data_IF_075625694436
#
_entry.id   IF_075625694436
#
_cell.length_a   1.000
_cell.length_b   1.000
_cell.length_c   1.000
_cell.angle_alpha   90.00
_cell.angle_beta   90.00
_cell.angle_gamma   90.00
#
_symmetry.space_group_name_H-M   'P 1'
#
loop_
_entity.id
_entity.type
_entity.pdbx_description
1 polymer ?
#
# COMPACT_ATOMS: atom_id res chain seq x y z
N UNK A 1 55.46 -11.75 16.48
CA UNK A 1 54.58 -10.00 16.17
C UNK A 1 53.30 -9.84 15.05
N UNK A 2 54.10 -10.29 13.94
CA UNK A 2 53.70 -9.97 12.63
C UNK A 2 52.20 -10.56 12.40
N UNK A 3 51.86 -11.61 12.66
CA UNK A 3 50.32 -11.74 12.42
C UNK A 3 48.89 -10.98 12.74
N UNK A 4 49.14 -10.91 14.37
CA UNK A 4 48.21 -9.96 15.30
C UNK A 4 48.07 -8.64 14.65
N UNK A 5 48.88 -8.01 14.43
CA UNK A 5 49.04 -6.85 13.63
C UNK A 5 47.92 -6.60 12.59
N UNK A 6 48.33 -7.84 11.44
CA UNK A 6 47.43 -7.85 10.16
C UNK A 6 46.35 -8.54 11.00
N UNK A 7 45.51 -8.86 11.49
CA UNK A 7 44.27 -9.09 11.75
C UNK A 7 43.50 -7.97 12.42
N UNK A 8 44.43 -7.59 12.98
CA UNK A 8 43.73 -6.00 14.40
C UNK A 8 43.36 -4.76 12.78
N UNK A 9 44.46 -4.97 11.88
CA UNK A 9 44.33 -3.66 10.23
C UNK A 9 43.32 -4.25 9.77
N UNK A 10 42.97 -6.10 9.53
CA UNK A 10 41.78 -6.19 8.77
C UNK A 10 40.63 -5.90 9.64
N UNK A 11 40.49 -6.07 10.54
CA UNK A 11 39.00 -5.94 11.55
C UNK A 11 38.72 -4.85 11.70
N UNK A 12 39.61 -2.97 11.58
CA UNK A 12 39.31 -1.99 11.68
C UNK A 12 38.67 -1.93 9.93
N UNK A 13 39.31 -1.87 8.95
CA UNK A 13 38.94 -1.93 7.57
C UNK A 13 37.51 -2.29 7.15
N UNK A 14 37.09 -3.38 8.11
CA UNK A 14 36.03 -3.99 8.11
C UNK A 14 35.10 -3.42 8.35
N UNK A 15 35.27 -3.01 9.84
CA UNK A 15 34.41 -2.14 10.63
C UNK A 15 34.24 -0.51 10.10
N UNK A 16 35.35 -0.14 9.40
CA UNK A 16 35.18 1.29 8.85
C UNK A 16 34.59 1.08 7.42
N UNK A 17 34.27 -0.09 6.34
CA UNK A 17 33.23 0.25 5.47
C UNK A 17 32.49 0.09 5.99
N UNK A 18 31.69 -0.95 7.32
CA UNK A 18 30.43 -1.66 7.33
C UNK A 18 29.96 0.09 7.60
N UNK A 19 30.37 0.89 8.93
CA UNK A 19 30.12 2.09 9.27
C UNK A 19 29.65 2.98 8.05
N UNK A 20 30.48 3.02 6.91
CA UNK A 20 30.30 3.84 5.58
C UNK A 20 29.27 3.53 5.22
N UNK A 21 29.02 1.79 5.00
CA UNK A 21 27.85 1.43 4.34
C UNK A 21 26.49 2.02 4.93
N UNK A 22 26.81 1.72 6.58
CA UNK A 22 24.93 2.26 7.19
C UNK A 22 24.90 3.89 7.03
N UNK A 23 26.12 4.73 6.81
CA UNK A 23 26.15 6.28 6.86
C UNK A 23 25.42 6.44 5.63
N UNK A 24 25.85 5.65 4.21
CA UNK A 24 25.60 6.06 2.78
C UNK A 24 24.14 5.65 2.71
N UNK A 25 23.63 4.33 3.17
CA UNK A 25 22.45 4.00 3.27
C UNK A 25 21.45 4.71 4.65
N UNK A 26 21.87 5.32 5.58
CA UNK A 26 21.28 6.13 6.20
C UNK A 26 21.13 7.55 5.33
N UNK A 27 21.84 7.96 4.41
CA UNK A 27 22.03 9.05 4.14
C UNK A 27 20.77 9.53 2.62
N UNK A 28 20.95 7.97 1.78
CA UNK A 28 19.74 7.75 1.14
C UNK A 28 18.61 7.77 1.82
N UNK A 29 18.12 6.73 3.19
CA UNK A 29 17.15 6.98 4.03
C UNK A 29 16.48 8.40 4.34
N UNK A 30 17.50 9.61 4.49
CA UNK A 30 17.33 10.94 4.52
C UNK A 30 17.22 11.66 3.25
N UNK A 31 17.76 11.32 2.59
CA UNK A 31 17.02 11.93 1.27
C UNK A 31 16.35 11.49 0.15
N UNK A 32 15.41 10.45 0.53
CA UNK A 32 14.21 9.41 -0.17
C UNK A 32 13.52 10.37 0.97
N UNK A 33 13.36 10.69 2.17
CA UNK A 33 11.98 10.95 3.53
C UNK A 33 12.08 12.38 2.77
N UNK A 34 13.23 13.22 2.82
CA UNK A 34 12.67 14.40 2.69
C UNK A 34 12.37 14.74 0.72
N UNK A 35 12.55 14.10 -0.19
CA UNK A 35 11.50 14.27 -1.64
C UNK A 35 10.02 13.85 -1.28
N UNK A 36 9.70 12.57 -0.56
CA UNK A 36 8.25 12.18 -0.54
C UNK A 36 7.71 13.26 0.55
N UNK A 37 8.00 13.70 2.07
CA UNK A 37 7.44 14.92 2.24
C UNK A 37 7.24 16.27 1.64
N UNK A 38 8.21 16.45 0.65
CA UNK A 38 7.72 18.02 -0.74
C UNK A 38 6.79 17.51 -1.14
N UNK A 39 6.10 16.55 -1.51
CA UNK A 39 5.37 15.89 -2.16
C UNK A 39 3.76 16.80 -1.79
N UNK A 40 3.02 17.46 -2.62
CA UNK A 40 1.63 18.29 -2.53
C UNK A 40 0.70 17.05 -1.99
N UNK A 41 -0.56 17.12 -1.18
CA UNK A 41 -1.65 15.97 -0.94
C UNK A 41 -2.13 16.07 -2.23
N UNK A 42 -2.61 14.46 -2.71
CA UNK A 42 -3.79 14.38 -4.26
C UNK A 42 -2.41 14.50 -5.04
N UNK A 43 -1.45 13.99 -5.20
CA UNK A 43 -0.43 14.01 -6.02
C UNK A 43 -0.31 12.47 -6.99
N UNK A 44 -0.80 11.59 -6.17
CA UNK A 44 -0.55 10.17 -6.34
C UNK A 44 -2.03 10.04 -7.83
N UNK A 45 -2.92 11.16 -7.75
CA UNK A 45 -4.02 11.50 -8.61
C UNK A 45 -3.53 11.85 -10.05
N UNK A 46 -2.16 12.44 -9.95
CA UNK A 46 -1.93 13.28 -11.07
C UNK A 46 -1.34 12.35 -12.21
N UNK A 47 -1.81 11.73 -13.38
CA UNK A 47 -0.92 11.25 -14.34
C UNK A 47 0.20 10.95 -14.05
N UNK A 48 0.52 9.39 -15.13
CA UNK A 48 2.34 9.04 -15.08
C UNK A 48 2.93 10.31 -15.96
N UNK A 49 4.45 10.69 -15.43
CA UNK A 49 4.99 11.43 -16.45
C UNK A 49 5.08 10.36 -17.80
N UNK A 50 5.56 10.98 -18.93
CA UNK A 50 5.87 10.49 -20.22
C UNK A 50 7.19 9.62 -19.82
N UNK A 51 7.15 8.45 -20.35
CA UNK A 51 8.23 7.92 -19.81
C UNK A 51 8.27 7.19 -18.96
N UNK A 52 7.12 7.59 -17.61
CA UNK A 52 7.16 6.72 -16.26
C UNK A 52 6.76 5.45 -16.34
N UNK A 53 7.21 4.22 -15.78
CA UNK A 53 6.79 3.18 -16.38
C UNK A 53 5.79 2.53 -15.12
N UNK A 54 4.76 1.87 -15.82
CA UNK A 54 3.38 1.52 -15.46
C UNK A 54 3.82 0.41 -15.30
N UNK A 55 2.42 -0.54 -14.62
CA UNK A 55 1.46 -1.68 -14.72
C UNK A 55 0.51 -1.96 -15.51
N UNK A 56 -0.11 -2.57 -16.50
CA UNK A 56 -1.25 -3.41 -16.89
C UNK A 56 -1.79 -4.32 -15.91
N UNK A 57 -2.67 -4.57 -15.21
CA UNK A 57 -3.39 -5.78 -14.98
C UNK A 57 -4.76 -6.11 -15.94
N UNK A 58 -4.16 -7.10 -16.61
CA UNK A 58 -5.60 -7.90 -17.24
C UNK A 58 -6.17 -8.74 -16.82
N UNK A 59 -6.94 -8.64 -16.64
CA UNK A 59 -8.41 -9.63 -16.14
C UNK A 59 -9.83 -10.20 -16.93
N UNK A 60 -10.23 -10.72 -16.63
CA UNK A 60 -11.21 -11.54 -17.42
C UNK A 60 -12.21 -10.54 -17.52
N UNK A 61 -12.05 -8.85 -16.62
CA UNK A 61 -13.25 -8.44 -16.47
C UNK A 61 -13.10 -7.28 -17.21
N UNK A 62 -11.41 -6.83 -17.58
CA UNK A 62 -11.62 -5.87 -18.35
C UNK A 62 -9.92 -5.47 -17.55
N UNK A 63 -9.50 -4.34 -18.22
CA UNK A 63 -7.50 -3.79 -17.71
C UNK A 63 -8.08 -2.88 -16.83
N UNK A 64 -6.80 -2.95 -15.91
CA UNK A 64 -6.22 -1.91 -15.40
C UNK A 64 -5.08 -1.09 -15.21
N UNK A 65 -4.86 0.33 -15.10
CA UNK A 65 -3.73 0.59 -15.54
C UNK A 65 -3.22 1.03 -14.05
N UNK A 66 -2.06 1.07 -13.50
CA UNK A 66 -1.45 1.96 -12.72
C UNK A 66 -0.05 2.01 -12.26
N UNK A 67 0.13 3.27 -11.80
CA UNK A 67 1.28 4.01 -11.44
C UNK A 67 1.73 3.59 -10.00
N UNK A 68 3.28 3.30 -10.29
CA UNK A 68 3.91 3.09 -8.98
C UNK A 68 5.00 4.11 -8.31
N UNK A 69 5.02 4.30 -6.93
CA UNK A 69 5.08 5.53 -5.76
C UNK A 69 6.63 4.95 -5.37
N UNK A 70 7.64 4.34 -6.06
CA UNK A 70 9.23 3.81 -5.67
C UNK A 70 9.45 4.58 -4.52
N UNK A 71 9.29 5.85 -4.22
CA UNK A 71 10.00 6.83 -3.71
C UNK A 71 9.61 6.80 -2.20
N UNK A 72 7.95 6.18 -1.97
CA UNK A 72 7.41 6.41 -0.91
C UNK A 72 7.28 4.94 -0.38
N UNK A 73 6.93 3.94 -0.99
CA UNK A 73 7.05 2.58 -1.10
C UNK A 73 8.26 1.61 -1.55
N UNK A 74 9.23 1.78 -1.38
CA UNK A 74 10.19 0.97 -2.67
C UNK A 74 9.99 -0.17 -1.99
N UNK A 75 9.67 -1.21 -1.24
CA UNK A 75 9.93 -2.68 -0.97
C UNK A 75 8.52 -2.97 -1.45
N UNK A 76 7.50 -2.12 -1.30
CA UNK A 76 6.40 -2.97 -1.60
C UNK A 76 6.19 -2.56 -3.35
N UNK A 77 6.82 -1.70 -3.58
CA UNK A 77 6.77 -1.94 -5.54
C UNK A 77 7.96 -2.71 -5.93
N UNK A 78 9.12 -2.82 -5.29
CA UNK A 78 9.66 -3.86 -5.35
C UNK A 78 9.23 -5.53 -5.60
N UNK A 79 8.78 -5.70 -4.40
CA UNK A 79 8.30 -6.81 -4.19
C UNK A 79 6.94 -7.15 -5.63
N UNK A 80 6.44 -5.72 -5.31
CA UNK A 80 4.95 -6.58 -6.61
C UNK A 80 5.62 -6.85 -7.74
N UNK A 81 6.54 -6.02 -8.44
CA UNK A 81 7.19 -6.11 -9.85
C UNK A 81 8.11 -6.92 -9.92
N UNK A 82 8.96 -7.52 -8.81
CA UNK A 82 9.49 -9.00 -9.35
C UNK A 82 8.82 -9.93 -9.00
N UNK A 83 7.25 -10.03 -8.70
CA UNK A 83 6.75 -11.17 -8.34
C UNK A 83 5.60 -10.91 -9.62
N UNK A 84 5.14 -10.14 -9.64
CA UNK A 84 4.31 -9.91 -11.44
C UNK A 84 5.38 -10.79 -12.49
N UNK A 85 6.80 -9.83 -12.66
CA UNK A 85 7.55 -10.00 -13.49
C UNK A 85 7.73 -11.98 -14.12
N UNK A 86 7.65 -12.58 -12.46
CA UNK A 86 7.95 -13.80 -12.03
C UNK A 86 6.47 -14.75 -12.75
N UNK A 87 5.51 -13.58 -13.30
CA UNK A 87 4.53 -14.62 -13.87
C UNK A 87 3.74 -15.29 -12.41
N UNK A 88 3.94 -14.57 -11.42
CA UNK A 88 3.60 -14.76 -9.87
C UNK A 88 2.01 -14.77 -9.84
N UNK A 89 1.42 -13.50 -10.37
CA UNK A 89 -0.02 -13.47 -10.35
C UNK A 89 -0.72 -14.13 -11.32
N UNK A 90 -0.08 -14.53 -12.28
CA UNK A 90 -0.71 -15.43 -13.48
C UNK A 90 -1.82 -16.41 -12.88
N UNK A 91 -3.15 -15.97 -13.13
CA UNK A 91 -4.32 -17.07 -13.09
C UNK A 91 -4.45 -16.64 -11.46
N UNK A 92 -3.98 -15.97 -10.58
CA UNK A 92 -4.39 -15.49 -9.30
C UNK A 92 -5.51 -14.95 -9.23
N UNK A 93 -6.66 -15.32 -8.65
CA UNK A 93 -7.86 -14.40 -8.53
C UNK A 93 -8.14 -13.70 -7.41
N UNK A 94 -9.08 -12.82 -7.16
CA UNK A 94 -9.89 -11.73 -6.51
C UNK A 94 -10.46 -12.79 -5.79
N UNK A 95 -10.19 -12.93 -4.68
CA UNK A 95 -10.69 -14.37 -3.75
C UNK A 95 -11.52 -13.57 -2.20
N UNK A 96 -11.40 -12.11 -2.28
CA UNK A 96 -12.14 -11.13 -1.49
C UNK A 96 -12.92 -9.77 -2.25
N UNK A 97 -14.09 -9.51 -2.60
CA UNK A 97 -14.41 -8.05 -2.98
C UNK A 97 -15.75 -7.85 -1.81
N UNK A 98 -15.52 -6.65 -1.24
CA UNK A 98 -16.38 -6.35 -0.50
C UNK A 98 -16.97 -4.65 -1.11
N UNK A 99 -18.01 -4.77 -1.59
CA UNK A 99 -18.74 -3.77 -2.02
C UNK A 99 -18.01 -2.20 -1.41
N UNK A 100 -17.96 -1.20 -2.27
CA UNK A 100 -17.61 0.11 -1.25
C UNK A 100 -16.56 0.29 -0.81
N UNK A 101 -15.24 -0.82 -0.61
CA UNK A 101 -14.75 -0.75 0.73
C UNK A 101 -12.81 -1.14 -0.94
N UNK A 102 -13.05 -2.78 -1.00
CA UNK A 102 -12.16 -3.01 -1.61
C UNK A 102 -12.16 -4.25 -2.64
N UNK A 103 -11.41 -4.39 -3.63
CA UNK A 103 -11.46 -5.85 -4.45
C UNK A 103 -9.84 -6.31 -4.06
N UNK A 104 -9.91 -7.85 -3.08
CA UNK A 104 -8.52 -8.36 -2.96
C UNK A 104 -7.81 -9.46 -3.31
N UNK A 105 -6.63 -9.21 -3.95
CA UNK A 105 -5.85 -10.51 -4.90
C UNK A 105 -4.38 -10.91 -3.85
N UNK A 106 -3.47 -11.39 -5.12
CA UNK A 106 -2.15 -12.05 -4.62
C UNK A 106 -2.04 -13.42 -4.11
N UNK A 107 -3.03 -13.87 -3.50
CA UNK A 107 -2.77 -15.07 -2.88
C UNK A 107 -3.08 -16.23 -4.02
N UNK A 108 -1.40 -16.74 -4.30
CA UNK A 108 -2.09 -17.58 -5.25
C UNK A 108 -2.82 -19.35 -4.96
N UNK A 109 -3.02 -19.11 -3.62
CA UNK A 109 -4.05 -20.48 -3.31
C UNK A 109 -5.40 -20.29 -3.34
N UNK A 110 -5.90 -18.71 -3.49
CA UNK A 110 -7.02 -17.76 -3.71
C UNK A 110 -7.37 -18.39 -2.35
N UNK A 111 -7.17 -18.31 -1.25
CA UNK A 111 -7.57 -18.98 -0.31
C UNK A 111 -7.68 -17.83 1.03
N UNK A 112 -7.25 -16.72 0.51
CA UNK A 112 -6.83 -15.43 1.41
C UNK A 112 -5.96 -15.55 2.80
N UNK A 113 -5.30 -16.83 2.52
CA UNK A 113 -4.44 -17.19 3.75
C UNK A 113 -2.84 -17.35 3.04
N UNK A 114 -2.59 -17.17 2.15
CA UNK A 114 -1.04 -17.84 1.71
C UNK A 114 -0.39 -16.65 1.16
N UNK A 115 0.86 -17.04 0.53
CA UNK A 115 1.37 -15.38 -0.51
C UNK A 115 2.46 -15.02 0.10
N UNK A 116 4.01 -14.98 -0.11
CA UNK A 116 5.13 -14.59 0.03
C UNK A 116 5.66 -13.59 -0.30
N UNK A 117 6.33 -12.82 0.08
CA UNK A 117 7.38 -11.97 -0.88
C UNK A 117 8.44 -12.46 -0.98
N UNK A 118 8.72 -11.74 -2.01
CA UNK A 118 10.22 -11.88 -2.79
C UNK A 118 11.72 -12.18 -1.90
N UNK A 119 11.59 -11.66 -0.70
CA UNK A 119 12.56 -12.53 0.60
C UNK A 119 12.39 -13.26 0.81
N UNK A 120 11.02 -14.23 0.96
CA UNK A 120 10.85 -15.33 1.79
C UNK A 120 10.24 -15.56 2.94
N UNK A 121 9.77 -13.98 3.41
CA UNK A 121 9.47 -13.36 4.93
C UNK A 121 8.67 -12.19 4.88
N UNK A 122 7.87 -11.75 5.80
CA UNK A 122 7.49 -10.96 5.34
C UNK A 122 8.14 -9.53 5.89
N UNK A 123 7.66 -8.49 5.13
CA UNK A 123 8.34 -7.15 5.06
C UNK A 123 7.64 -5.73 5.85
N UNK A 124 8.15 -4.92 5.91
CA UNK A 124 7.46 -3.91 6.92
C UNK A 124 6.69 -2.95 6.01
N UNK A 125 5.82 -2.17 6.82
CA UNK A 125 5.00 -1.27 6.61
C UNK A 125 6.27 0.10 5.91
N UNK A 126 5.22 0.95 5.04
CA UNK A 126 6.15 2.23 4.21
C UNK A 126 4.65 3.41 4.14
N UNK A 127 4.60 3.75 5.36
CA UNK A 127 3.29 4.21 5.48
C UNK A 127 3.62 5.80 5.02
N UNK A 128 3.01 6.51 3.95
CA UNK A 128 3.35 8.24 3.53
C UNK A 128 2.81 8.82 4.36
N UNK A 129 3.43 9.84 4.28
CA UNK A 129 2.36 11.26 4.58
C UNK A 129 1.33 11.81 3.81
N UNK A 130 1.49 11.37 2.19
CA UNK A 130 1.48 12.06 1.14
C UNK A 130 0.36 11.11 0.42
N UNK A 131 0.70 9.68 0.54
CA UNK A 131 -0.04 8.50 -0.16
C UNK A 131 -1.14 8.28 0.94
N UNK A 132 -2.44 7.96 0.18
CA UNK A 132 -3.63 7.63 0.89
C UNK A 132 -4.37 6.70 0.26
N UNK A 133 -5.23 5.90 1.13
CA UNK A 133 -6.15 4.82 0.33
C UNK A 133 -7.54 5.11 -0.23
N UNK A 134 -7.33 6.26 -0.99
CA UNK A 134 -8.22 7.19 -1.95
C UNK A 134 -9.08 5.62 -2.71
N UNK A 135 -10.12 5.92 -3.23
CA UNK A 135 -10.50 5.25 -4.54
C UNK A 135 -9.33 5.40 -5.73
N UNK A 136 -8.94 3.78 -5.85
CA UNK A 136 -7.75 3.90 -7.28
C UNK A 136 -6.69 3.42 -6.36
N UNK A 137 -6.40 3.55 -4.95
CA UNK A 137 -5.23 3.13 -4.56
C UNK A 137 -4.89 1.56 -3.96
N UNK A 138 -3.82 1.39 -4.72
CA UNK A 138 -3.32 -0.13 -4.46
C UNK A 138 -2.38 -0.34 -3.52
N UNK A 139 -2.76 -0.92 -2.33
CA UNK A 139 -2.06 -1.44 -0.96
C UNK A 139 -1.81 -2.79 -1.32
N UNK A 140 -1.15 -3.01 -0.07
CA UNK A 140 -0.66 -4.25 0.72
C UNK A 140 -1.35 -4.76 1.79
N UNK A 141 -1.77 -5.66 1.05
CA UNK A 141 -2.69 -6.36 2.46
C UNK A 141 -2.31 -6.99 3.65
N UNK A 142 -2.23 -7.25 4.32
CA UNK A 142 -1.35 -7.55 6.11
C UNK A 142 -2.19 -7.70 7.06
N UNK A 143 -1.98 -8.96 8.29
CA UNK A 143 -2.30 -9.34 9.26
C UNK A 143 -1.70 -8.65 10.54
N UNK A 144 -1.57 -7.23 10.09
CA UNK A 144 -0.98 -6.31 11.18
C UNK A 144 0.52 -5.76 11.03
N UNK A 145 0.63 -5.34 11.92
CA UNK A 145 1.76 -4.62 11.70
C UNK A 145 2.86 -5.48 10.48
N UNK A 146 3.64 -4.67 9.88
CA UNK A 146 4.33 -5.34 9.05
C UNK A 146 4.86 -7.09 9.14
N UNK A 147 3.90 -7.24 8.41
CA UNK A 147 3.01 -8.60 7.98
C UNK A 147 2.86 -8.75 6.49
N UNK A 148 3.28 -8.00 5.40
CA UNK A 148 3.02 -7.36 4.40
C UNK A 148 3.79 -8.72 3.44
N UNK A 149 3.03 -9.42 2.53
CA UNK A 149 3.77 -10.74 1.65
C UNK A 149 3.54 -10.48 0.41
N UNK A 150 2.80 -11.25 -0.49
CA UNK A 150 2.27 -10.99 -2.09
C UNK A 150 0.96 -10.59 -2.10
N UNK A 151 -0.05 -10.43 -1.42
CA UNK A 151 -1.45 -9.92 -1.53
C UNK A 151 -1.61 -8.32 -1.39
N UNK A 152 -2.04 -7.96 -2.18
CA UNK A 152 -2.87 -6.85 -2.62
C UNK A 152 -3.84 -6.13 -2.73
N UNK A 153 -4.75 -5.05 -2.31
CA UNK A 153 -5.99 -4.86 -2.66
C UNK A 153 -6.29 -3.29 -3.39
N UNK A 154 -6.71 -3.06 -3.88
CA UNK A 154 -7.75 -2.04 -4.74
C UNK A 154 -8.87 -1.25 -4.12
N UNK A 155 -8.31 -0.46 -3.52
CA UNK A 155 -9.59 0.37 -2.90
C UNK A 155 -10.54 0.98 -3.92
N UNK A 156 -11.65 1.12 -3.49
CA UNK A 156 -13.20 1.41 -4.02
C UNK A 156 -14.17 1.22 -3.36
N UNK A 157 -14.54 3.37 -3.03
CA UNK A 157 -15.61 3.47 -2.44
C UNK A 157 -16.06 4.52 -3.51
N UNK A 158 -17.06 4.84 -4.00
CA UNK A 158 -18.29 6.20 -4.23
C UNK A 158 -18.02 6.98 -3.36
N UNK A 159 -17.41 8.05 -3.70
CA UNK A 159 -17.34 9.39 -2.60
C UNK A 159 -18.55 9.72 -2.04
N UNK A 160 -19.75 9.60 -2.96
CA UNK A 160 -21.15 9.74 -2.28
C UNK A 160 -21.73 8.67 -1.05
N UNK A 161 -20.58 7.66 -1.23
CA UNK A 161 -20.81 6.78 0.45
C UNK A 161 -19.54 7.18 1.32
N UNK A 162 -19.41 7.87 0.75
CA UNK A 162 -17.94 8.59 2.15
C UNK A 162 -18.64 8.78 3.10
N UNK A 163 -18.34 8.28 4.27
CA UNK A 163 -19.38 8.80 6.10
C UNK A 163 -19.44 9.83 6.43
N UNK A 164 -18.41 10.53 5.72
CA UNK A 164 -18.46 11.84 6.21
C UNK A 164 -16.82 12.30 7.25
N UNK A 165 -16.64 13.25 7.79
CA UNK A 165 -15.30 13.34 8.66
C UNK A 165 -16.17 13.61 9.91
N UNK A 166 -16.91 14.32 10.38
CA UNK A 166 -17.97 14.03 11.43
C UNK A 166 -17.95 12.63 12.63
N UNK A 167 -18.12 11.92 11.53
CA UNK A 167 -17.83 10.20 12.61
C UNK A 167 -15.93 10.08 12.91
N UNK A 168 -15.57 10.63 12.24
CA UNK A 168 -13.73 10.68 12.65
C UNK A 168 -13.18 11.46 13.66
N UNK A 169 -13.65 12.76 13.22
CA UNK A 169 -13.87 13.93 14.58
C UNK A 169 -14.44 13.69 16.11
N UNK A 170 -15.79 12.81 15.95
CA UNK A 170 -16.39 12.05 16.99
C UNK A 170 -15.81 10.77 17.83
N UNK A 171 -14.96 10.09 17.06
CA UNK A 171 -14.37 9.17 17.60
C UNK A 171 -13.18 8.93 17.96
N UNK A 172 -12.55 10.46 17.10
CA UNK A 172 -11.05 11.14 17.81
C UNK A 172 -11.28 11.66 19.41
N UNK A 173 -12.56 12.56 18.96
CA UNK A 173 -13.02 13.61 20.73
C UNK A 173 -13.10 12.33 21.52
N UNK A 174 -13.28 10.58 21.15
CA UNK A 174 -13.95 10.23 22.29
C UNK A 174 -12.47 9.12 22.42
N UNK A 175 -11.21 8.99 21.53
CA UNK A 175 -10.12 8.61 21.85
C UNK A 175 -9.53 9.45 22.98
N UNK A 176 -9.30 10.56 22.81
CA UNK A 176 -8.55 11.76 23.45
C UNK A 176 -9.19 11.70 25.03
N UNK A 177 -10.45 10.79 25.14
CA UNK A 177 -10.89 11.23 26.64
C UNK A 177 -10.26 10.03 27.66
N UNK A 178 -9.92 8.88 26.47
CA UNK A 178 -9.60 7.76 27.74
C UNK A 178 -8.53 6.84 26.13
N UNK A 179 -7.14 7.32 25.92
CA UNK A 179 -6.72 6.62 24.47
C UNK A 179 -6.39 5.19 25.09
N UNK A 180 -6.16 4.95 26.30
CA UNK A 180 -6.26 3.49 26.52
C UNK A 180 -7.12 2.44 26.59
N UNK A 181 -8.55 2.99 27.15
CA UNK A 181 -10.21 2.20 27.09
C UNK A 181 -10.25 2.46 25.49
N UNK A 182 -10.29 3.67 24.82
CA UNK A 182 -10.54 3.65 23.51
C UNK A 182 -10.05 2.76 22.82
N UNK A 183 -8.78 2.24 22.79
CA UNK A 183 -7.83 1.17 21.90
C UNK A 183 -8.29 -0.30 22.40
N UNK A 184 -8.64 -0.51 23.74
CA UNK A 184 -9.16 -2.03 24.06
C UNK A 184 -9.93 -2.21 23.61
N UNK A 185 -11.08 -1.24 23.30
CA UNK A 185 -12.26 -1.74 23.32
C UNK A 185 -12.78 -1.65 22.11
N UNK A 186 -12.01 -0.56 20.96
CA UNK A 186 -12.73 -0.09 19.28
C UNK A 186 -11.60 -0.21 18.88
N UNK A 187 -9.96 -0.81 19.07
CA UNK A 187 -8.92 -0.59 18.35
C UNK A 187 -8.17 0.94 18.30
N UNK A 188 -8.26 1.61 17.11
CA UNK A 188 -7.92 2.52 16.80
C UNK A 188 -8.69 3.29 15.22
N UNK A 189 -8.35 4.55 15.59
CA UNK A 189 -9.36 5.78 15.02
C UNK A 189 -8.19 6.28 14.11
N UNK A 190 -8.80 7.53 13.35
CA UNK A 190 -7.71 8.55 12.51
C UNK A 190 -7.37 9.37 13.53
N UNK A 191 -6.36 9.87 13.67
CA UNK A 191 -5.96 11.26 14.14
C UNK A 191 -6.14 12.53 13.50
N UNK A 192 -7.26 13.03 14.07
CA UNK A 192 -7.78 14.16 13.28
C UNK A 192 -6.81 15.38 13.69
N UNK A 193 -5.41 15.18 14.28
CA UNK A 193 -4.57 16.31 14.57
C UNK A 193 -3.39 16.38 14.18
N UNK A 194 -4.20 15.63 12.46
CA UNK A 194 -2.63 15.55 11.37
C UNK A 194 -3.25 15.56 10.34
N UNK A 195 -4.74 15.63 10.30
CA UNK A 195 -5.46 15.51 8.97
C UNK A 195 -6.23 16.95 8.94
N UNK A 196 -5.39 17.50 7.36
CA UNK A 196 -5.39 18.89 6.80
C UNK A 196 -7.00 18.98 6.31
N UNK A 197 -7.52 20.38 5.63
CA UNK A 197 -8.35 20.40 5.08
C UNK A 197 -7.95 19.96 3.63
N UNK A 198 -6.92 20.29 2.81
CA UNK A 198 -6.76 19.00 1.85
C UNK A 198 -7.06 17.66 1.76
N UNK A 199 -6.81 16.64 3.06
CA UNK A 199 -6.90 15.54 3.05
C UNK A 199 -7.84 15.13 3.27
N UNK A 200 -8.97 16.32 3.99
CA UNK A 200 -10.64 15.95 3.73
C UNK A 200 -11.18 16.13 2.44
N UNK A 201 -10.78 17.05 2.06
CA UNK A 201 -11.41 17.40 0.54
C UNK A 201 -10.90 16.29 -0.43
N UNK A 202 -9.00 15.92 -0.10
CA UNK A 202 -9.08 14.39 -1.26
C UNK A 202 -10.49 13.38 -0.77
N UNK A 203 -10.47 13.18 0.27
CA UNK A 203 -11.39 12.14 0.38
C UNK A 203 -12.80 11.90 -0.01
N UNK A 204 -13.02 13.51 0.33
CA UNK A 204 -14.93 13.76 0.41
C UNK A 204 -15.08 13.74 -1.49
N UNK A 205 -13.88 13.71 -2.26
CA UNK A 205 -13.95 14.47 -3.68
C UNK A 205 -13.86 12.71 -4.39
N UNK A 206 -12.97 12.11 -3.79
CA UNK A 206 -12.61 10.40 -4.20
C UNK A 206 -12.76 9.51 -3.71
N UNK A 207 -13.27 9.56 -2.56
CA UNK A 207 -13.66 8.43 -1.55
C UNK A 207 -12.56 7.41 -1.37
N UNK A 208 -13.03 6.28 -0.25
CA UNK A 208 -11.80 5.94 0.58
C UNK A 208 -11.85 5.67 2.10
N UNK A 209 -10.85 5.05 2.42
CA UNK A 209 -11.55 4.78 3.69
C UNK A 209 -9.24 5.52 4.26
N UNK A 210 -10.04 6.38 5.03
CA UNK A 210 -9.20 7.13 6.24
C UNK A 210 -8.40 6.31 7.09
N UNK A 211 -8.87 5.32 7.83
CA UNK A 211 -8.61 4.86 8.81
C UNK A 211 -7.57 3.71 8.36
N UNK A 212 -7.47 3.23 7.13
CA UNK A 212 -6.57 2.35 6.62
C UNK A 212 -5.30 3.09 6.47
N UNK A 213 -4.65 4.68 6.36
CA UNK A 213 -3.65 5.13 6.34
C UNK A 213 -2.91 5.25 8.07
N UNK A 214 -1.91 4.46 7.84
CA UNK A 214 -0.88 4.21 9.11
C UNK A 214 -0.47 5.01 9.69
N UNK A 215 -0.23 6.26 9.00
CA UNK A 215 0.39 7.67 9.46
C UNK A 215 -0.29 8.46 10.01
N UNK A 216 -1.75 8.16 9.70
CA UNK A 216 -2.71 9.23 9.63
C UNK A 216 -4.06 8.43 11.07
N UNK A 217 -2.90 7.25 11.95
CA UNK A 217 -4.45 6.97 12.50
C UNK A 217 -3.38 6.37 13.77
N UNK A 218 -4.08 6.46 15.23
CA UNK A 218 -3.50 6.24 16.91
C UNK A 218 -2.86 5.59 17.09
N UNK A 219 -2.92 4.18 16.29
CA UNK A 219 -2.24 3.20 16.53
C UNK A 219 -1.06 3.02 15.48
N UNK A 220 -0.69 3.67 14.59
CA UNK A 220 -0.08 3.48 13.81
C UNK A 220 0.07 2.30 12.84
N UNK A 221 -1.32 2.08 12.48
CA UNK A 221 -1.14 0.23 11.96
C UNK A 221 -2.27 0.72 10.61
N UNK A 222 -1.75 -0.01 9.89
CA UNK A 222 -2.54 0.65 8.42
C UNK A 222 -2.05 -0.63 7.23
N UNK A 223 -2.24 0.33 6.02
CA UNK A 223 -2.07 -0.66 4.89
C UNK A 223 -1.01 0.44 3.99
N UNK A 224 0.20 -0.02 3.32
CA UNK A 224 1.47 0.71 2.53
C UNK A 224 0.40 0.72 1.15
N UNK A 225 0.00 2.12 1.35
CA UNK A 225 -0.01 2.27 -0.38
C UNK A 225 1.20 2.21 -1.49
N UNK A 226 0.97 1.81 -2.49
CA UNK A 226 2.45 1.67 -3.50
C UNK A 226 2.04 1.84 -4.58
N UNK A 227 0.81 2.38 -5.11
CA UNK A 227 0.91 2.34 -6.60
C UNK A 227 -1.03 3.36 -6.57
N UNK A 228 -1.29 3.57 -7.29
CA UNK A 228 -2.34 4.00 -8.08
C UNK A 228 -2.81 3.89 -9.30
N UNK A 229 -4.42 3.26 -9.45
CA UNK A 229 -5.13 2.89 -10.75
C UNK A 229 -5.35 4.34 -11.40
N UNK A 230 -5.26 4.52 -12.49
CA UNK A 230 -5.15 5.83 -12.97
C UNK A 230 -5.98 6.09 -14.28
N UNK A 231 -6.48 4.59 -15.14
CA UNK A 231 -6.97 4.11 -15.97
C UNK A 231 -7.44 2.61 -15.63
N UNK A 232 -8.57 2.75 -15.94
CA UNK A 232 -9.65 1.25 -15.71
C UNK A 232 -10.26 1.35 -14.47
N UNK A 233 -10.68 2.45 -13.78
CA UNK A 233 -11.14 2.65 -12.67
C UNK A 233 -12.61 2.08 -12.54
N UNK A 234 -12.90 2.24 -14.32
CA UNK A 234 -14.40 1.11 -14.40
C UNK A 234 -13.97 -0.37 -14.62
N UNK A 235 -13.44 -1.22 -14.11
CA UNK A 235 -12.87 -2.45 -14.18
C UNK A 235 -12.87 -2.65 -13.16
N UNK A 236 -12.39 -1.58 -12.15
CA UNK A 236 -12.25 -1.60 -10.46
C UNK A 236 -13.75 -1.56 -10.00
N UNK A 237 -14.90 -0.84 -10.14
CA UNK A 237 -15.75 -0.52 -10.27
C UNK A 237 -16.67 -2.01 -10.41
N UNK A 238 -16.63 -2.39 -12.07
CA UNK A 238 -17.25 -4.01 -12.31
C UNK A 238 -17.17 -4.99 -11.16
N UNK A 239 -15.68 -5.33 -11.16
CA UNK A 239 -15.80 -5.98 -9.63
C UNK A 239 -15.73 -6.29 -8.40
N UNK A 240 -15.70 -4.86 -7.93
CA UNK A 240 -16.58 -4.30 -6.76
C UNK A 240 -18.36 -4.54 -6.22
N UNK A 241 -18.77 -4.84 -7.76
CA UNK A 241 -20.34 -4.96 -7.97
C UNK A 241 -20.74 -6.25 -7.96
N UNK A 242 -19.85 -7.19 -8.22
CA UNK A 242 -20.38 -8.47 -8.32
C UNK A 242 -20.90 -9.66 -7.08
N UNK A 243 -22.15 -10.28 -7.23
CA UNK A 243 -22.12 -10.97 -6.45
C UNK A 243 -21.34 -11.39 -5.57
N UNK A 244 -21.25 -11.71 -4.19
CA UNK A 244 -20.07 -12.31 -3.34
C UNK A 244 -20.47 -13.42 -2.17
N UNK A 245 -20.40 -14.65 -1.88
CA UNK A 245 -21.06 -15.29 -1.19
C UNK A 245 -20.73 -14.56 0.76
N UNK A 246 -21.95 -14.07 1.49
CA UNK A 246 -21.73 -13.27 2.50
C UNK A 246 -21.54 -13.47 3.73
N UNK A 247 -21.00 -14.97 3.43
CA UNK A 247 -19.65 -15.69 4.94
C UNK A 247 -18.22 -15.55 4.65
N UNK A 248 -17.70 -15.24 3.62
CA UNK A 248 -16.25 -15.52 3.40
C UNK A 248 -16.39 -13.27 2.67
N UNK A 249 -16.84 -12.98 1.32
CA UNK A 249 -16.58 -12.00 1.02
C UNK A 249 -16.39 -12.33 -0.61
N UNK A 250 -16.25 -14.01 -0.97
CA UNK A 250 -15.64 -14.75 -2.17
C UNK A 250 -16.85 -14.15 -3.33
N UNK A 251 -16.12 -13.98 -4.15
CA UNK A 251 -17.37 -13.70 -5.88
C UNK A 251 -17.18 -15.08 -5.88
N UNK A 252 -19.08 -14.53 -6.02
CA UNK A 252 -19.49 -16.29 -7.00
C UNK A 252 -19.54 -16.48 -8.03
N UNK A 253 -18.41 -16.09 -9.30
CA UNK A 253 -18.29 -16.26 -10.37
C UNK A 253 -16.48 -15.62 -10.12
N UNK A 254 -15.74 -16.64 -10.75
CA UNK A 254 -14.36 -16.15 -11.12
C UNK A 254 -13.73 -15.13 -11.53
N UNK A 255 -13.09 -14.38 -10.46
CA UNK A 255 -12.62 -13.54 -11.23
C UNK A 255 -10.62 -13.66 -10.87
N UNK A 256 -10.17 -13.40 -12.34
CA UNK A 256 -8.76 -13.50 -12.36
C UNK A 256 -7.88 -12.66 -12.99
N UNK A 257 -6.78 -12.60 -12.35
CA UNK A 257 -5.50 -11.68 -12.89
C UNK A 257 -4.91 -12.86 -14.51
N UNK A 258 -5.42 -11.94 -15.35
CA UNK A 258 -4.59 -13.15 -16.63
C UNK A 258 -3.16 -13.02 -16.79
N UNK A 259 -2.62 -11.53 -16.10
CA UNK A 259 -1.66 -11.21 -16.96
C UNK A 259 -0.78 -10.11 -16.27
N UNK A 260 -0.06 -9.49 -15.58
CA UNK A 260 0.25 -8.40 -15.46
C UNK A 260 1.49 -8.07 -16.18
N UNK A 261 1.25 -6.71 -16.92
CA UNK A 261 2.42 -6.46 -18.10
C UNK A 261 3.14 -4.83 -17.58
N UNK A 262 4.19 -4.66 -18.03
CA UNK A 262 5.34 -3.19 -17.80
C UNK A 262 5.35 -3.01 -18.84
N UNK A 263 5.12 -1.48 -18.65
CA UNK A 263 5.21 -0.72 -19.84
C UNK A 263 5.72 1.12 -19.74
N UNK A 264 6.60 1.38 -20.63
CA UNK A 264 6.51 2.82 -20.13
C UNK A 264 5.31 3.56 -21.00
N UNK A 265 4.62 4.66 -20.11
CA UNK A 265 3.53 5.30 -20.06
C UNK A 265 4.23 6.51 -21.41
N UNK A 266 2.88 6.18 -22.54
CA UNK A 266 2.98 7.47 -23.12
C UNK A 266 1.62 8.43 -23.15
N UNK A 267 1.62 9.94 -23.09
CA UNK A 267 0.95 10.22 -22.97
C UNK A 267 0.19 10.80 -25.04
#
# INVERSE_FOLDING_TARGET
MKKSTIVILSLTALIAAISVYFLVANMKNQSQSTKTDDLKVGYQLEKPANGEEIATIKTNFGEMKMRFFPEAAPKAVENFKTLASKGYYDNVIFHRVIKNFMIQSGDPTGTGTSGESIWGKNFEDEFSKTLFNITGAVSMANRGRNTNGSQFFINYQDPKEFIGWDEFEKSYEEYKKSPRKFTMSYGKTVDMSKVTDEIKKLYTENGGSPSLDGYYNTAKEGHTVFAQVFEGLETVDKISNVETNPQDNKPLEEIKIEKITFSNYQS
#
